data_IF_784989703636
#
_entry.id   IF_784989703636
#
_cell.length_a   1.000
_cell.length_b   1.000
_cell.length_c   1.000
_cell.angle_alpha   90.00
_cell.angle_beta   90.00
_cell.angle_gamma   90.00
#
_symmetry.space_group_name_H-M   'P 1'
#
loop_
_entity.id
_entity.type
_entity.pdbx_description
1 polymer ?
#
# COMPACT_ATOMS: atom_id res chain seq x y z
N UNK A 1 15.13 -0.69 -4.50
CA UNK A 1 15.22 -1.71 -5.19
C UNK A 1 15.90 -3.49 -4.19
N UNK A 2 16.78 -2.58 -3.41
CA UNK A 2 16.92 -3.73 -2.56
C UNK A 2 15.92 -4.71 -1.60
N UNK A 3 15.23 -3.98 -1.27
CA UNK A 3 14.20 -4.63 0.23
C UNK A 3 13.47 -5.42 -1.24
N UNK A 4 12.73 -5.42 -2.31
CA UNK A 4 12.14 -6.19 -3.11
C UNK A 4 13.24 -7.08 -3.29
N UNK A 5 14.43 -7.03 -3.80
CA UNK A 5 14.95 -8.62 -3.74
C UNK A 5 15.50 -9.45 -2.56
N UNK A 6 15.28 -8.52 -1.38
CA UNK A 6 15.16 -9.45 -0.17
C UNK A 6 14.29 -10.02 0.26
N UNK A 7 12.43 -9.50 -0.17
CA UNK A 7 11.74 -10.26 -0.05
C UNK A 7 11.50 -11.56 -1.52
N UNK A 8 12.05 -11.10 -2.50
CA UNK A 8 12.33 -12.33 -3.48
C UNK A 8 12.99 -13.17 -3.15
N UNK A 9 14.03 -13.32 -2.23
CA UNK A 9 14.97 -14.16 -1.61
C UNK A 9 14.74 -14.85 0.10
N UNK A 10 13.88 -14.12 -0.06
CA UNK A 10 13.00 -14.63 1.14
C UNK A 10 11.66 -15.86 1.33
N UNK A 11 11.30 -15.50 -0.18
CA UNK A 11 10.29 -16.08 -0.61
C UNK A 11 10.79 -17.36 -1.42
N UNK A 12 12.04 -17.04 -1.69
CA UNK A 12 12.53 -18.71 -2.08
C UNK A 12 13.18 -19.44 -1.43
N UNK A 13 13.49 -18.63 -0.66
CA UNK A 13 13.89 -19.56 1.13
C UNK A 13 13.12 -20.70 1.39
N UNK A 14 11.57 -19.85 1.79
CA UNK A 14 10.71 -19.88 2.17
C UNK A 14 10.18 -21.60 1.13
N UNK A 15 9.99 -21.70 -0.06
CA UNK A 15 9.77 -22.62 -1.36
C UNK A 15 10.42 -23.88 -0.69
N UNK A 16 12.01 -23.51 -1.18
CA UNK A 16 13.12 -24.59 -0.47
C UNK A 16 12.81 -25.06 0.66
N UNK A 17 12.19 -24.52 1.68
CA UNK A 17 11.63 -25.42 3.18
C UNK A 17 10.21 -26.00 3.11
N UNK A 18 9.69 -25.40 2.13
CA UNK A 18 8.69 -26.68 1.88
C UNK A 18 8.23 -27.34 0.55
N UNK A 19 10.00 -27.75 0.10
CA UNK A 19 10.08 -28.83 -0.64
C UNK A 19 9.13 -28.66 -2.06
N UNK A 20 9.28 -26.84 -2.20
CA UNK A 20 9.18 -27.00 -3.59
C UNK A 20 7.45 -26.97 -4.14
N UNK A 21 6.85 -27.08 -2.62
CA UNK A 21 5.26 -27.74 -2.96
C UNK A 21 4.22 -26.67 -2.77
N UNK A 22 4.79 -25.35 -2.43
CA UNK A 22 4.21 -24.22 -2.01
C UNK A 22 3.91 -23.17 -3.93
N UNK A 23 2.65 -22.90 -3.89
CA UNK A 23 2.63 -21.88 -5.28
C UNK A 23 3.51 -20.50 -4.62
N UNK A 24 4.16 -19.40 -5.66
CA UNK A 24 4.46 -18.37 -5.12
C UNK A 24 3.91 -17.33 -6.10
N UNK A 25 3.03 -16.09 -5.51
CA UNK A 25 2.52 -15.59 -6.32
C UNK A 25 3.52 -13.83 -5.95
N UNK A 26 3.55 -12.94 -6.70
CA UNK A 26 3.77 -11.53 -6.41
C UNK A 26 2.94 -10.46 -6.96
N UNK A 27 2.80 -9.87 -6.13
CA UNK A 27 1.81 -8.76 -5.98
C UNK A 27 2.09 -7.52 -6.42
N UNK A 28 1.67 -6.53 -7.20
CA UNK A 28 1.92 -5.30 -7.07
C UNK A 28 1.17 -4.30 -6.63
N UNK A 29 1.08 -3.02 -6.07
CA UNK A 29 0.21 -2.49 -5.82
C UNK A 29 -1.15 -1.73 -7.32
N UNK A 30 -2.22 -1.87 -6.94
CA UNK A 30 -2.75 -0.97 -8.09
C UNK A 30 -2.93 -2.41 -9.31
N UNK A 31 -2.30 -3.94 -8.60
CA UNK A 31 -2.70 -4.97 -9.64
C UNK A 31 -3.16 -6.21 -9.19
N UNK A 32 -3.80 -6.26 -7.62
CA UNK A 32 -4.13 -6.87 -7.33
C UNK A 32 -5.14 -8.21 -7.64
N UNK A 33 -4.63 -9.62 -7.33
CA UNK A 33 -5.21 -9.94 -8.24
C UNK A 33 -6.50 -10.76 -7.39
N UNK A 34 -8.01 -11.29 -7.81
CA UNK A 34 -9.13 -11.59 -6.77
C UNK A 34 -8.94 -12.93 -5.62
N UNK A 35 -7.93 -13.18 -6.43
CA UNK A 35 -7.23 -14.45 -5.18
C UNK A 35 -6.71 -13.57 -3.79
N UNK A 36 -6.00 -12.69 -4.06
CA UNK A 36 -4.97 -11.78 -2.85
C UNK A 36 -6.09 -11.28 -2.23
N UNK A 37 -7.41 -10.79 -2.63
CA UNK A 37 -8.69 -10.08 -1.49
C UNK A 37 -9.28 -11.19 -0.76
N UNK A 38 -9.78 -12.73 -1.94
CA UNK A 38 -10.31 -13.85 -0.89
C UNK A 38 -9.23 -13.76 0.07
N UNK A 39 -7.94 -13.75 0.38
CA UNK A 39 -7.42 -14.14 1.80
C UNK A 39 -7.52 -13.06 2.87
N UNK A 40 -7.26 -11.64 2.19
CA UNK A 40 -7.89 -10.55 2.91
C UNK A 40 -9.15 -10.05 2.76
N UNK A 41 -10.17 -10.11 3.46
CA UNK A 41 -11.34 -9.79 3.53
C UNK A 41 -11.77 -8.46 3.28
N UNK A 42 -10.47 -7.63 4.17
CA UNK A 42 -10.54 -5.95 4.23
C UNK A 42 -9.26 -5.63 4.30
N UNK A 43 -8.53 -5.19 2.77
CA UNK A 43 -7.78 -4.96 2.44
C UNK A 43 -7.14 -3.22 2.00
N UNK A 44 -6.22 -2.32 3.47
CA UNK A 44 -5.64 -0.96 3.05
C UNK A 44 -4.13 -0.81 3.11
N UNK A 45 -4.40 0.03 1.83
CA UNK A 45 -2.88 0.25 1.35
C UNK A 45 -2.91 1.51 2.36
N UNK A 46 -1.99 1.68 2.69
CA UNK A 46 -1.37 2.97 3.69
C UNK A 46 0.12 3.46 2.93
N UNK A 47 -0.35 4.94 2.02
CA UNK A 47 0.99 5.39 2.27
C UNK A 47 2.09 5.16 3.17
N UNK A 48 3.50 5.01 2.46
CA UNK A 48 4.49 5.85 3.02
C UNK A 48 5.08 4.19 3.72
N UNK A 49 6.06 4.15 4.49
CA UNK A 49 6.57 2.62 5.06
C UNK A 49 7.82 2.71 6.22
N UNK A 50 7.63 1.65 6.91
CA UNK A 50 8.73 1.78 8.18
C UNK A 50 9.91 1.28 8.14
N UNK A 51 10.23 0.49 7.21
CA UNK A 51 11.35 0.02 6.52
C UNK A 51 12.80 0.98 6.56
N UNK A 52 13.87 1.31 6.52
CA UNK A 52 14.89 1.99 6.37
C UNK A 52 14.96 2.38 4.84
N UNK A 53 14.42 1.53 3.73
CA UNK A 53 14.58 1.74 2.50
C UNK A 53 13.99 3.15 2.37
N UNK A 54 12.39 2.97 3.08
CA UNK A 54 11.58 4.25 2.72
C UNK A 54 12.07 5.70 3.26
N UNK A 55 12.36 5.22 4.53
CA UNK A 55 13.04 6.23 4.79
C UNK A 55 13.92 7.13 4.61
N UNK A 56 14.89 6.33 3.89
CA UNK A 56 16.03 6.36 3.34
C UNK A 56 15.40 7.48 1.70
N UNK A 57 14.47 6.74 0.96
CA UNK A 57 13.95 7.46 0.10
C UNK A 57 13.28 8.56 -0.04
N UNK A 58 12.64 8.80 1.17
CA UNK A 58 12.21 10.22 1.69
C UNK A 58 13.18 10.94 1.76
N UNK A 59 14.20 10.69 2.57
CA UNK A 59 15.24 11.48 2.78
C UNK A 59 16.45 12.05 1.71
N UNK A 60 16.43 10.64 0.64
CA UNK A 60 17.47 11.03 -0.84
C UNK A 60 16.69 12.01 -1.54
N UNK A 61 15.37 12.28 -1.42
CA UNK A 61 14.31 13.05 -2.08
C UNK A 61 14.08 14.01 -1.74
N UNK A 62 14.26 14.40 -0.33
CA UNK A 62 14.14 15.27 0.35
C UNK A 62 12.67 15.80 0.52
N UNK A 63 11.41 14.50 0.54
CA UNK A 63 10.56 14.76 0.82
C UNK A 63 10.29 14.78 2.27
N UNK A 64 9.66 15.58 2.90
CA UNK A 64 8.85 15.73 4.20
C UNK A 64 8.27 14.30 4.89
N UNK A 65 8.59 13.25 5.61
CA UNK A 65 8.16 12.55 6.59
C UNK A 65 6.25 12.46 7.06
N UNK A 66 5.27 12.78 6.21
CA UNK A 66 3.85 12.84 6.39
C UNK A 66 3.23 11.47 7.19
N UNK A 67 3.89 10.02 7.46
CA UNK A 67 3.67 8.80 7.50
C UNK A 67 3.38 8.48 8.53
N UNK A 68 3.24 8.93 9.41
CA UNK A 68 2.89 8.87 10.74
C UNK A 68 2.16 9.57 11.83
N UNK A 69 2.04 10.75 11.77
CA UNK A 69 1.39 11.59 12.34
C UNK A 69 -0.14 11.67 13.00
N UNK A 70 0.35 11.29 14.23
CA UNK A 70 -0.62 11.09 15.54
C UNK A 70 -2.03 12.65 15.31
N UNK A 71 -1.60 13.72 14.83
CA UNK A 71 -2.46 14.72 14.74
C UNK A 71 -2.77 15.12 13.38
N UNK A 72 -2.50 14.30 12.36
CA UNK A 72 -2.71 13.97 10.98
C UNK A 72 -3.98 13.87 10.52
N UNK A 73 -4.36 14.59 9.50
CA UNK A 73 -5.73 14.46 9.17
C UNK A 73 -5.14 13.75 7.32
N UNK A 74 -6.22 12.18 7.28
CA UNK A 74 -5.52 11.17 6.04
C UNK A 74 -6.83 11.37 5.66
N UNK A 75 -6.64 10.92 4.41
CA UNK A 75 -7.70 10.31 3.45
C UNK A 75 -8.23 9.12 2.93
N UNK A 76 -8.99 8.18 2.91
CA UNK A 76 -8.72 6.87 2.39
C UNK A 76 -10.26 7.35 0.86
N UNK A 77 -9.27 6.60 0.16
CA UNK A 77 -10.71 6.61 -0.96
C UNK A 77 -10.63 5.05 -0.75
N UNK A 78 -12.04 5.16 -0.57
CA UNK A 78 -12.89 3.34 -0.76
C UNK A 78 -12.93 2.97 -2.42
N UNK A 79 -12.64 1.86 -2.59
CA UNK A 79 -12.87 1.58 -4.04
C UNK A 79 -13.00 -0.19 -4.10
N UNK A 80 -13.92 -0.58 -5.22
CA UNK A 80 -14.45 -1.99 -5.61
C UNK A 80 -15.29 -1.92 -6.31
N UNK A 81 -15.69 -3.13 -6.65
CA UNK A 81 -17.11 -3.49 -7.34
C UNK A 81 -17.84 -4.10 -6.46
N UNK A 82 -17.34 -4.61 -5.39
CA UNK A 82 -18.18 -5.60 -4.52
C UNK A 82 -17.15 -6.09 -3.10
N UNK A 83 -17.82 -6.58 -2.16
CA UNK A 83 -17.39 -7.30 -1.11
C UNK A 83 -15.95 -8.18 -1.49
N UNK A 84 -16.04 -9.07 -2.23
CA UNK A 84 -14.63 -9.74 -3.29
C UNK A 84 -13.56 -8.47 -3.28
N UNK A 85 -13.63 -7.35 -3.69
CA UNK A 85 -12.70 -6.12 -4.24
C UNK A 85 -12.45 -5.35 -3.76
N UNK A 86 -13.20 -4.98 -2.40
CA UNK A 86 -13.07 -4.12 -1.71
C UNK A 86 -11.59 -3.23 -1.14
N UNK A 87 -11.55 -2.58 -1.59
CA UNK A 87 -9.94 -1.71 -0.46
C UNK A 87 -9.94 -0.41 -0.29
N UNK A 88 -9.56 -0.21 0.96
CA UNK A 88 -8.95 1.58 0.94
C UNK A 88 -7.44 1.73 0.41
N UNK A 89 -7.56 3.27 -0.07
CA UNK A 89 -6.10 3.29 -0.55
C UNK A 89 -6.13 4.79 0.29
N UNK A 90 -4.81 4.98 1.08
CA UNK A 90 -4.59 6.28 1.86
C UNK A 90 -4.21 7.00 0.28
N UNK A 91 -5.03 8.22 0.28
CA UNK A 91 -4.59 9.44 -1.24
C UNK A 91 -4.22 10.70 -0.61
N UNK A 92 -3.27 11.44 -1.02
CA UNK A 92 -3.29 13.02 -0.05
C UNK A 92 -4.50 13.71 -0.53
N UNK A 93 -4.71 14.21 1.10
CA UNK A 93 -5.48 15.47 1.13
C UNK A 93 -5.72 16.26 -0.47
N UNK A 94 -6.59 16.30 -1.02
CA UNK A 94 -6.70 17.36 -1.75
C UNK A 94 -7.37 18.85 -1.35
N UNK A 95 -6.63 19.73 -0.73
CA UNK A 95 -7.45 21.13 -0.29
C UNK A 95 -7.94 21.63 -1.45
N UNK A 96 -9.41 21.36 -0.98
CA UNK A 96 -10.39 22.35 -2.00
C UNK A 96 -10.53 23.67 -1.88
N UNK A 97 -8.78 24.68 -2.02
CA UNK A 97 -9.33 25.40 -2.35
C UNK A 97 -10.26 26.14 -3.13
N UNK A 98 -11.08 25.61 -3.59
CA UNK A 98 -11.93 26.46 -4.58
C UNK A 98 -13.66 26.65 -3.68
N UNK A 99 -13.64 27.60 -3.36
CA UNK A 99 -14.89 28.22 -2.59
C UNK A 99 -16.20 27.68 -3.50
N UNK A 100 -16.89 26.53 -3.03
CA UNK A 100 -18.13 26.59 -4.09
C UNK A 100 -19.06 27.64 -3.11
N UNK A 101 -18.99 28.45 -3.59
CA UNK A 101 -20.21 29.61 -3.50
C UNK A 101 -21.44 29.03 -4.03
N UNK A 102 -22.31 28.08 -2.54
CA UNK A 102 -23.83 27.61 -2.94
C UNK A 102 -24.86 28.95 -2.50
N UNK A 103 -24.74 29.80 -3.86
CA UNK A 103 -25.70 30.73 -3.66
C UNK A 103 -26.90 29.90 -3.65
N UNK A 104 -28.12 29.73 -2.73
CA UNK A 104 -29.31 29.60 -2.11
C UNK A 104 -29.94 30.95 -3.07
#
# INVERSE_FOLDING_TARGET
MEERAFAISMASKMDESNEFCSARARIYEGHETILFFSIFRNFIVFKGGRIDGYKNFITEKEIPDETYQEDGVTLFRVQGSGPENMQAIHVDPVSLLSTISISS
#
